data_IF_479990443739
#
_entry.id   IF_479990443739
#
_cell.length_a   1.000
_cell.length_b   1.000
_cell.length_c   1.000
_cell.angle_alpha   90.00
_cell.angle_beta   90.00
_cell.angle_gamma   90.00
#
_symmetry.space_group_name_H-M   'P 1'
#
loop_
_entity.id
_entity.type
_entity.pdbx_description
1 polymer ?
#
# COMPACT_ATOMS: atom_id res chain seq x y z
N UNK A 1 -3.67 11.04 11.85
CA UNK A 1 -3.11 10.42 12.53
C UNK A 1 -1.92 9.73 10.99
N UNK A 2 -2.15 9.00 10.14
CA UNK A 2 -1.09 8.30 9.59
C UNK A 2 -0.69 9.23 8.64
N UNK A 3 -1.73 10.47 7.98
CA UNK A 3 -1.17 11.73 7.14
C UNK A 3 -0.01 12.39 7.86
N UNK A 4 -0.41 12.11 9.20
CA UNK A 4 0.99 12.92 10.06
C UNK A 4 2.39 12.50 10.12
N UNK A 5 1.94 11.14 10.75
CA UNK A 5 3.39 10.13 10.95
C UNK A 5 4.09 9.29 9.57
N UNK A 6 2.96 9.22 8.30
CA UNK A 6 3.46 9.03 7.06
C UNK A 6 2.59 9.27 5.97
N UNK A 7 2.77 10.45 5.42
CA UNK A 7 1.96 11.25 4.13
C UNK A 7 2.40 10.77 3.26
N UNK A 8 3.72 9.72 2.91
CA UNK A 8 3.94 9.10 1.28
C UNK A 8 3.54 7.89 1.23
N UNK A 9 3.63 7.26 2.18
CA UNK A 9 2.37 5.69 2.56
C UNK A 9 1.06 5.89 2.37
N UNK A 10 0.62 7.06 2.95
CA UNK A 10 -0.84 7.45 2.87
C UNK A 10 -0.96 7.79 1.32
N UNK A 11 -0.20 8.36 0.64
CA UNK A 11 -0.32 8.92 -0.41
C UNK A 11 -0.35 7.83 -1.78
N UNK A 12 -0.33 6.39 -1.69
CA UNK A 12 -0.13 5.37 -2.08
C UNK A 12 -1.35 3.90 -1.70
N UNK A 13 -1.56 4.26 -0.46
CA UNK A 13 -2.64 3.92 -0.17
C UNK A 13 -3.58 3.18 -0.93
N UNK A 14 -4.24 2.19 -1.57
CA UNK A 14 -5.17 1.51 -2.14
C UNK A 14 -6.58 0.74 -1.27
N UNK A 15 -5.96 0.62 -0.70
CA UNK A 15 -7.07 -0.52 0.21
C UNK A 15 -6.30 -0.48 1.96
N UNK A 16 -7.40 -0.52 3.14
CA UNK A 16 -7.19 -0.87 4.36
C UNK A 16 -7.82 -1.51 4.74
N UNK A 17 -7.13 -2.61 5.59
CA UNK A 17 -7.86 -4.19 6.14
C UNK A 17 -8.68 -3.49 7.52
N UNK A 18 -8.82 -2.43 7.67
CA UNK A 18 -9.14 -1.99 9.43
C UNK A 18 -10.82 -1.61 8.67
N UNK A 19 -11.48 -1.88 10.46
CA UNK A 19 -12.75 -1.17 10.16
C UNK A 19 -13.09 0.23 10.14
N UNK A 20 -14.20 0.97 9.45
CA UNK A 20 -14.41 1.86 9.82
C UNK A 20 -14.36 2.62 10.85
N UNK A 21 -14.89 1.75 12.04
CA UNK A 21 -14.93 2.34 13.32
C UNK A 21 -13.35 2.51 14.13
N UNK A 22 -12.32 2.04 13.82
CA UNK A 22 -10.97 1.85 13.96
C UNK A 22 -10.55 3.44 13.49
N UNK A 23 -10.32 4.12 14.76
CA UNK A 23 -9.91 5.69 14.96
C UNK A 23 -8.63 6.37 15.59
N UNK A 24 -8.58 5.00 16.12
CA UNK A 24 -6.99 5.13 16.82
C UNK A 24 -7.37 5.83 18.10
N UNK A 25 -8.52 5.18 18.95
CA UNK A 25 -9.01 6.25 20.49
C UNK A 25 -8.33 5.42 21.59
N UNK A 26 -8.11 4.07 21.51
CA UNK A 26 -7.27 3.93 22.26
C UNK A 26 -5.61 4.20 22.10
N UNK A 27 -4.99 4.68 21.05
CA UNK A 27 -3.50 5.05 20.93
C UNK A 27 -3.51 6.40 21.74
N UNK A 28 -4.60 7.05 21.33
CA UNK A 28 -5.05 8.14 22.13
C UNK A 28 -4.99 8.39 23.42
N UNK A 29 -5.99 7.46 24.04
CA UNK A 29 -6.51 7.36 25.43
C UNK A 29 -5.01 7.37 26.48
N UNK A 30 -4.28 6.15 25.18
CA UNK A 30 -2.93 5.75 26.12
C UNK A 30 -2.11 6.96 26.21
N UNK A 31 -1.81 7.76 24.79
CA UNK A 31 -1.66 9.02 25.04
C UNK A 31 -1.57 10.06 26.28
N UNK A 32 -3.14 10.37 26.72
CA UNK A 32 -3.46 10.94 27.66
C UNK A 32 -3.19 10.55 29.09
N UNK A 33 -2.95 9.01 29.16
CA UNK A 33 -2.53 8.48 30.30
C UNK A 33 -1.08 8.71 30.71
N UNK A 34 -0.19 8.98 29.83
CA UNK A 34 1.07 9.52 29.71
C UNK A 34 2.22 8.40 29.27
N UNK A 35 1.35 7.75 28.39
CA UNK A 35 2.13 6.71 27.35
C UNK A 35 2.80 7.58 26.46
N UNK A 36 3.97 7.02 25.40
CA UNK A 36 4.72 7.80 25.17
C UNK A 36 4.77 6.79 23.53
N UNK A 37 4.32 7.55 21.92
CA UNK A 37 4.84 7.12 20.90
C UNK A 37 5.89 6.86 20.23
N UNK A 38 5.95 5.88 19.51
CA UNK A 38 7.25 5.28 19.47
C UNK A 38 7.82 6.45 18.12
N UNK A 39 8.84 6.83 18.08
CA UNK A 39 9.76 8.32 17.56
C UNK A 39 10.07 7.41 16.09
N UNK A 40 9.62 6.15 16.15
CA UNK A 40 10.25 5.64 14.75
C UNK A 40 9.13 4.71 14.13
N UNK A 41 8.08 4.96 14.56
CA UNK A 41 6.67 4.53 13.67
C UNK A 41 6.36 4.75 12.34
N UNK A 42 6.43 3.47 11.77
CA UNK A 42 6.25 3.54 10.41
C UNK A 42 4.86 2.84 10.07
N UNK A 43 3.70 2.93 9.14
CA UNK A 43 2.51 2.10 8.93
C UNK A 43 3.22 0.65 7.71
N UNK A 44 2.74 -0.49 8.64
CA UNK A 44 3.32 -1.74 7.60
C UNK A 44 2.42 -1.61 6.20
N UNK A 45 3.35 -1.75 5.29
CA UNK A 45 2.64 -0.59 3.92
C UNK A 45 2.91 -2.97 3.44
N UNK A 46 1.70 -3.23 2.33
CA UNK A 46 2.00 -4.28 1.56
C UNK A 46 1.54 -3.86 0.26
N UNK A 47 2.33 -4.49 -0.61
CA UNK A 47 1.89 -4.11 -2.10
C UNK A 47 1.25 -5.05 -2.99
N UNK A 48 -0.08 -5.18 -2.39
CA UNK A 48 -1.36 -5.96 -2.44
C UNK A 48 -2.73 -5.57 -3.12
N UNK A 49 -2.77 -4.07 -3.27
CA UNK A 49 -3.57 -3.77 -4.07
C UNK A 49 -3.50 -3.52 -5.35
N UNK A 50 -4.94 -3.92 -6.18
CA UNK A 50 -4.81 -4.19 -7.54
C UNK A 50 -5.60 -2.99 -7.99
N UNK A 51 -5.44 -1.92 -8.88
CA UNK A 51 -5.85 -0.71 -9.51
C UNK A 51 -6.48 -1.19 -10.97
N UNK A 52 -7.31 -0.47 -11.50
CA UNK A 52 -7.31 -0.92 -12.99
C UNK A 52 -6.21 -0.23 -13.93
N UNK A 53 -5.55 -1.25 -15.13
CA UNK A 53 -5.14 0.17 -15.69
C UNK A 53 -5.66 1.24 -16.19
N UNK A 54 -4.67 2.02 -15.95
CA UNK A 54 -4.57 3.95 -16.40
C UNK A 54 -5.11 4.41 -14.89
N UNK A 55 -5.12 3.45 -13.49
CA UNK A 55 -5.48 4.12 -12.50
C UNK A 55 -4.10 4.32 -11.59
N UNK A 56 -4.35 5.67 -11.09
CA UNK A 56 -3.17 5.88 -10.36
C UNK A 56 -3.48 5.79 -9.03
N UNK A 57 -2.50 5.39 -8.10
CA UNK A 57 -2.70 4.87 -6.37
C UNK A 57 -2.57 6.28 -5.78
N UNK A 58 -3.28 5.98 -4.63
CA UNK A 58 -3.94 6.84 -3.67
C UNK A 58 -5.29 7.28 -3.48
N UNK A 59 -5.52 8.23 -2.95
CA UNK A 59 -6.84 8.40 -2.24
C UNK A 59 -7.40 9.43 -4.05
N UNK A 60 -8.73 9.30 -3.89
CA UNK A 60 -9.60 10.41 -3.99
C UNK A 60 -10.63 10.84 -3.52
N UNK A 61 -10.69 12.80 -3.69
CA UNK A 61 -11.79 12.82 -2.92
C UNK A 61 -13.21 12.84 -3.10
N UNK A 62 -14.07 12.25 -1.79
CA UNK A 62 -15.24 12.20 -2.67
C UNK A 62 -16.59 12.19 -1.54
N UNK A 63 -17.21 12.35 -2.00
CA UNK A 63 -18.50 13.07 -1.09
C UNK A 63 -18.99 11.51 -0.38
N UNK A 64 -18.96 10.44 -1.35
CA UNK A 64 -19.73 9.39 -0.39
C UNK A 64 -18.32 8.30 0.34
N UNK A 65 -17.43 8.86 0.94
CA UNK A 65 -16.57 8.41 1.50
C UNK A 65 -16.29 8.69 2.86
N UNK A 66 -15.82 7.84 3.72
CA UNK A 66 -15.52 8.02 4.94
C UNK A 66 -14.43 9.21 5.54
N UNK A 67 -14.96 10.41 5.51
CA UNK A 67 -13.38 11.69 5.58
C UNK A 67 -13.50 12.34 4.25
N UNK A 68 -15.03 12.40 3.48
CA UNK A 68 -14.18 12.95 2.57
C UNK A 68 -13.28 11.80 1.21
N UNK A 69 -12.52 10.96 1.34
CA UNK A 69 -11.60 9.97 0.57
C UNK A 69 -12.04 8.64 0.54
N UNK A 70 -11.68 8.55 -1.04
CA UNK A 70 -12.24 7.01 -1.56
C UNK A 70 -11.10 6.19 -2.16
N UNK A 71 -10.80 5.31 -2.60
CA UNK A 71 -10.01 4.65 -3.07
C UNK A 71 -10.97 4.69 -5.11
N UNK A 72 -9.53 5.16 -5.80
CA UNK A 72 -10.04 4.98 -7.32
C UNK A 72 -10.35 4.18 -8.02
N UNK A 73 -11.54 3.83 -7.59
CA UNK A 73 -12.27 2.13 -8.77
C UNK A 73 -12.33 1.43 -7.20
N UNK A 74 -12.86 0.19 -8.47
CA UNK A 74 -12.96 -1.11 -6.68
C UNK A 74 -11.82 -1.74 -7.29
N UNK A 75 -10.88 -1.52 -5.44
CA UNK A 75 -9.79 -2.28 -5.27
C UNK A 75 -10.05 -3.57 -5.01
N UNK A 76 -9.11 -4.41 -5.44
CA UNK A 76 -9.30 -6.07 -5.00
C UNK A 76 -7.78 -6.14 -4.61
N UNK A 77 -8.02 -7.26 -3.53
CA UNK A 77 -6.44 -7.38 -2.74
C UNK A 77 -5.85 -8.69 -3.57
N UNK A 78 -4.66 -8.35 -4.02
CA UNK A 78 -3.78 -9.53 -4.64
C UNK A 78 -2.69 -10.37 -3.82
N UNK A 79 -2.84 -11.11 -3.17
CA UNK A 79 -1.45 -11.47 -2.19
C UNK A 79 -0.25 -11.78 -3.37
N UNK A 80 -0.06 -12.38 -4.39
CA UNK A 80 1.17 -12.62 -4.70
C UNK A 80 1.73 -11.30 -5.34
N UNK A 81 1.13 -10.33 -5.12
CA UNK A 81 1.86 -8.78 -5.33
C UNK A 81 2.96 -8.69 -4.20
N UNK A 82 2.91 -9.02 -3.20
CA UNK A 82 4.12 -9.32 -2.40
C UNK A 82 5.43 -10.28 -2.56
N UNK A 83 5.11 -11.51 -3.93
CA UNK A 83 6.50 -11.93 -4.10
C UNK A 83 6.91 -11.86 -4.81
N UNK A 84 8.45 -12.06 -5.13
CA UNK A 84 9.66 -11.46 -5.97
C UNK A 84 9.52 -11.59 -6.95
N UNK A 85 8.29 -11.04 -8.34
CA UNK A 85 8.43 -11.18 -9.58
C UNK A 85 8.77 -10.14 -9.74
N UNK A 86 8.80 -10.04 -10.84
CA UNK A 86 9.45 -8.97 -11.70
C UNK A 86 8.13 -8.14 -11.81
N UNK A 87 8.52 -6.76 -10.98
CA UNK A 87 7.91 -4.99 -11.04
C UNK A 87 8.48 -3.92 -12.21
N UNK A 88 7.47 -3.53 -12.95
CA UNK A 88 7.83 -2.69 -13.70
C UNK A 88 6.91 -1.05 -13.53
N UNK A 89 7.17 -0.65 -13.82
CA UNK A 89 7.04 1.12 -13.89
C UNK A 89 5.83 1.37 -15.21
N UNK A 90 5.04 2.25 -15.46
CA UNK A 90 4.30 2.65 -16.40
C UNK A 90 5.11 2.91 -17.73
N UNK A 91 6.35 3.06 -17.70
CA UNK A 91 7.46 2.89 -18.76
C UNK A 91 8.37 1.93 -18.77
N UNK A 92 7.65 0.54 -18.18
CA UNK A 92 8.22 -0.19 -18.36
C UNK A 92 9.92 -1.11 -18.23
N UNK A 93 10.06 0.09 -16.89
CA UNK A 93 11.72 0.30 -16.41
C UNK A 93 11.39 -0.57 -14.90
N UNK A 94 12.17 -1.42 -14.65
CA UNK A 94 12.35 -1.90 -13.63
C UNK A 94 13.00 -1.20 -12.46
N UNK A 95 12.36 -0.97 -11.28
CA UNK A 95 12.62 0.20 -10.31
C UNK A 95 13.07 -0.36 -8.87
N UNK A 96 12.64 -1.35 -8.56
CA UNK A 96 13.50 -2.01 -7.34
C UNK A 96 13.99 -3.18 -7.32
N UNK A 97 14.09 -3.85 -6.43
CA UNK A 97 15.12 -5.18 -6.00
C UNK A 97 13.72 -5.84 -5.66
N UNK A 98 13.17 -6.92 -6.34
CA UNK A 98 11.81 -7.58 -5.63
C UNK A 98 11.87 -8.51 -4.66
N UNK A 99 13.71 -8.54 -3.78
CA UNK A 99 13.42 -9.37 -2.76
C UNK A 99 13.70 -8.52 -2.12
N UNK A 100 13.25 -7.37 -1.93
CA UNK A 100 13.34 -6.18 -0.65
C UNK A 100 12.51 -6.37 0.54
N UNK A 101 12.36 -5.79 1.37
CA UNK A 101 11.06 -5.86 2.38
C UNK A 101 9.75 -4.94 1.80
N UNK A 102 8.82 -5.59 2.18
CA UNK A 102 7.53 -5.14 1.76
C UNK A 102 7.60 -3.20 1.80
N UNK A 103 7.80 -2.68 2.68
CA UNK A 103 7.61 -1.61 2.95
C UNK A 103 8.83 -0.74 1.13
N UNK A 104 9.65 -1.20 1.47
CA UNK A 104 10.90 -0.96 0.54
C UNK A 104 10.09 -0.89 -0.91
N UNK A 105 9.57 -1.98 -1.08
CA UNK A 105 9.09 -2.10 -2.28
C UNK A 105 8.02 -0.86 -2.79
N UNK A 106 6.81 -0.78 -1.72
CA UNK A 106 5.79 0.21 -1.93
C UNK A 106 6.48 1.80 -1.82
N UNK A 107 7.36 2.08 -1.15
CA UNK A 107 8.12 3.48 -0.78
C UNK A 107 8.90 3.88 -2.28
N UNK A 108 9.41 2.57 -3.10
CA UNK A 108 9.63 2.75 -4.42
C UNK A 108 9.01 2.94 -5.04
N UNK A 109 7.68 2.25 -5.34
CA UNK A 109 6.69 2.76 -5.84
C UNK A 109 5.91 3.97 -6.24
N UNK A 110 6.24 4.25 -4.61
CA UNK A 110 5.24 5.89 -4.71
C UNK A 110 6.40 6.79 -5.24
N UNK A 111 7.37 6.45 -5.58
CA UNK A 111 7.98 7.48 -6.56
C UNK A 111 7.85 6.87 -7.78
N UNK A 112 7.28 6.40 -8.26
CA UNK A 112 6.98 5.68 -10.21
C UNK A 112 5.79 7.17 -10.46
N UNK A 113 5.56 6.94 -11.99
CA UNK A 113 4.48 7.32 -12.59
C UNK A 113 3.24 6.89 -12.41
N UNK A 114 2.11 7.62 -11.36
CA UNK A 114 1.13 6.81 -10.72
C UNK A 114 1.13 6.56 -9.62
N UNK A 115 2.51 5.89 -9.29
CA UNK A 115 2.70 5.63 -8.01
C UNK A 115 1.74 3.89 -7.51
N UNK A 116 2.03 3.76 -9.21
CA UNK A 116 1.60 1.61 -9.76
C UNK A 116 2.69 1.26 -10.35
N UNK A 117 2.70 0.26 -10.34
CA UNK A 117 3.27 -1.31 -11.20
C UNK A 117 2.75 -1.89 -11.71
N UNK A 118 3.30 -2.65 -12.74
CA UNK A 118 2.67 -4.00 -13.24
C UNK A 118 3.74 -4.98 -12.30
N UNK A 119 2.93 -6.36 -12.45
CA UNK A 119 3.85 -7.27 -11.85
C UNK A 119 3.73 -8.27 -12.82
N UNK A 120 4.66 -8.82 -13.94
CA UNK A 120 5.17 -9.64 -14.72
C UNK A 120 5.50 -11.23 -14.01
N UNK A 121 4.59 -12.32 -14.67
CA UNK A 121 4.96 -13.59 -14.42
C UNK A 121 4.82 -14.02 -15.60
N UNK A 122 5.25 -15.28 -15.75
CA UNK A 122 5.49 -16.36 -16.72
C UNK A 122 3.76 -17.21 -16.66
N UNK A 123 4.09 -18.07 -17.00
CA UNK A 123 2.52 -19.27 -17.13
C UNK A 123 2.88 -19.85 -15.71
N UNK A 124 3.97 -20.30 -14.95
CA UNK A 124 4.10 -21.21 -14.24
C UNK A 124 4.21 -20.50 -12.93
N UNK A 125 3.32 -18.98 -12.82
CA UNK A 125 3.12 -18.67 -11.32
C UNK A 125 2.12 -19.14 -10.40
N UNK A 126 1.64 -20.09 -10.99
CA UNK A 126 0.95 -20.86 -9.69
C UNK A 126 1.16 -22.04 -9.07
N UNK A 127 2.64 -22.46 -9.50
CA UNK A 127 3.95 -23.31 -8.90
C UNK A 127 4.81 -22.67 -8.42
N UNK A 128 4.89 -21.23 -8.68
CA UNK A 128 6.23 -20.55 -8.23
C UNK A 128 5.35 -19.88 -7.16
N UNK A 129 4.61 -19.08 -6.53
CA UNK A 129 3.82 -19.01 -5.78
C UNK A 129 3.73 -19.72 -4.85
N UNK A 130 3.75 -21.07 -4.74
CA UNK A 130 3.95 -22.25 -3.81
C UNK A 130 5.23 -22.12 -3.34
N UNK A 131 5.93 -21.56 -3.76
CA UNK A 131 7.25 -21.56 -3.05
C UNK A 131 7.55 -20.37 -1.92
N UNK A 132 6.58 -19.45 -1.80
CA UNK A 132 6.86 -18.75 -1.13
C UNK A 132 5.99 -18.25 0.15
N UNK A 133 4.98 -19.30 0.20
CA UNK A 133 4.25 -19.32 1.09
C UNK A 133 4.54 -20.89 2.21
#
# INVERSE_FOLDING_TARGET
>A
MMEQLDPLGTSVTTACSYSPSDKGYGIRAAVWAGANLDKEAAPMLFDRGIVAPGVDAGYVDSENAFGGKAFPGKIKQYNPGTQPFLKVNRNGERFANESCPYNDIVYAAAHQPGRVYAQICDANILEDVKRFH
#
